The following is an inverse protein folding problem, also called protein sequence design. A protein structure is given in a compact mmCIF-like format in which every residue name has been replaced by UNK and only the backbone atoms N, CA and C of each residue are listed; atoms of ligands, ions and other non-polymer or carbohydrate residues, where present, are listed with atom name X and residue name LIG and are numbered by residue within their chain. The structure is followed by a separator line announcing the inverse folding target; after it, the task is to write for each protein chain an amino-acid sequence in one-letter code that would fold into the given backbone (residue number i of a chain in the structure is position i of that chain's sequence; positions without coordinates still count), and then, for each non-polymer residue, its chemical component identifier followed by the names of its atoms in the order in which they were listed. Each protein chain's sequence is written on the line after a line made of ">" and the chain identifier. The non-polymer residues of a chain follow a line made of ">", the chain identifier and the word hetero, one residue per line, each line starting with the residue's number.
data_IF_417932855254
#
_entry.id   IF_417932855254
#
_cell.length_a   1.000
_cell.length_b   1.000
_cell.length_c   1.000
_cell.angle_alpha   90.00
_cell.angle_beta   90.00
_cell.angle_gamma   90.00
#
_symmetry.space_group_name_H-M   'P 1'
#
loop_
_entity.id
_entity.type
_entity.pdbx_description
1 polymer ?
#
# COMPACT_ATOMS: atom_id res chain seq x y z
N UNK A 1 29.40 -1.86 12.73
CA UNK A 1 28.67 -3.03 12.05
C UNK A 1 28.64 -1.28 11.39
N UNK A 2 28.20 -1.71 9.60
CA UNK A 2 27.73 -0.46 8.70
C UNK A 2 26.55 -0.81 8.15
N UNK A 3 25.56 -0.38 8.40
CA UNK A 3 24.20 -0.55 7.74
C UNK A 3 23.78 0.18 6.94
N UNK A 4 23.60 0.08 5.31
CA UNK A 4 22.89 0.63 3.98
C UNK A 4 21.17 1.38 4.18
N UNK A 5 20.48 1.48 4.45
CA UNK A 5 19.49 2.03 4.66
C UNK A 5 18.54 2.85 3.44
N UNK A 6 18.04 1.68 2.79
CA UNK A 6 16.64 2.34 1.73
C UNK A 6 16.27 3.90 2.15
N UNK A 7 16.93 5.00 1.74
CA UNK A 7 15.29 5.78 2.37
C UNK A 7 15.07 6.33 0.38
N UNK A 8 15.53 6.16 -0.43
CA UNK A 8 15.16 6.27 -2.28
C UNK A 8 13.52 6.34 -2.15
N UNK A 9 12.46 5.15 -1.31
CA UNK A 9 11.13 4.94 -1.09
C UNK A 9 10.85 5.81 -0.18
N UNK A 10 11.01 6.78 0.82
CA UNK A 10 10.44 7.64 1.49
C UNK A 10 10.40 8.77 1.57
N UNK A 11 10.52 9.61 0.27
CA UNK A 11 9.72 10.41 -0.42
C UNK A 11 8.05 9.91 -0.90
N UNK A 12 7.91 8.77 -1.04
CA UNK A 12 6.46 8.43 -1.28
C UNK A 12 5.82 8.48 -0.34
N UNK A 13 4.05 8.96 -0.76
CA UNK A 13 3.27 9.10 0.24
C UNK A 13 2.36 7.70 0.06
N UNK A 14 2.69 6.22 0.22
CA UNK A 14 2.37 5.02 -0.07
C UNK A 14 2.76 3.90 1.27
N UNK A 15 2.32 3.01 1.24
CA UNK A 15 2.36 2.00 2.07
C UNK A 15 3.94 1.12 1.88
N UNK A 16 4.20 1.36 0.92
CA UNK A 16 5.45 0.54 1.31
C UNK A 16 6.65 2.36 1.59
N UNK A 17 6.41 3.36 1.40
CA UNK A 17 7.18 4.38 2.01
C UNK A 17 7.23 4.15 3.85
N UNK A 18 5.93 4.09 4.09
CA UNK A 18 5.36 4.27 5.78
C UNK A 18 6.04 2.50 5.98
N UNK A 19 6.11 1.35 5.54
CA UNK A 19 7.16 0.35 5.70
C UNK A 19 8.09 0.64 5.96
N UNK A 20 9.36 1.19 5.43
CA UNK A 20 10.43 1.38 5.63
C UNK A 20 10.58 2.17 6.47
N UNK A 21 9.84 3.72 6.87
CA UNK A 21 9.77 4.39 7.69
C UNK A 21 9.73 3.72 8.79
N UNK A 22 8.84 3.21 9.36
CA UNK A 22 8.46 2.47 10.33
C UNK A 22 9.88 1.29 10.92
N UNK A 23 10.16 0.59 9.99
CA UNK A 23 11.64 -0.29 10.07
C UNK A 23 12.84 0.57 10.48
N UNK A 24 12.67 2.00 9.23
CA UNK A 24 14.13 2.71 10.55
C UNK A 24 14.04 3.13 11.65
N UNK A 25 12.75 3.63 12.17
CA UNK A 25 12.47 4.07 13.15
C UNK A 25 12.86 3.07 14.44
N UNK A 26 12.33 1.56 14.38
CA UNK A 26 12.57 0.78 14.86
C UNK A 26 13.92 -0.08 15.47
N UNK A 27 14.61 0.29 13.97
CA UNK A 27 15.74 -0.21 13.95
C UNK A 27 17.03 1.04 14.94
N UNK A 28 16.75 2.18 14.52
CA UNK A 28 17.30 3.51 15.58
C UNK A 28 17.27 3.55 16.64
N UNK A 29 16.08 3.05 17.39
CA UNK A 29 15.09 2.91 18.31
C UNK A 29 16.28 1.50 19.57
N UNK A 30 16.48 0.63 18.83
CA UNK A 30 17.10 -0.22 18.79
C UNK A 30 18.79 -0.23 19.06
N UNK A 31 19.07 0.34 18.41
CA UNK A 31 20.62 0.66 18.13
C UNK A 31 20.74 1.12 19.82
N UNK A 32 20.13 2.38 19.55
CA UNK A 32 20.11 3.78 21.01
C UNK A 32 20.53 2.88 22.06
N UNK A 33 20.09 1.39 22.35
CA UNK A 33 19.51 0.78 23.61
C UNK A 33 20.38 -0.43 23.28
N UNK A 34 21.76 -0.02 22.97
CA UNK A 34 22.61 -1.50 22.32
C UNK A 34 23.67 -1.36 23.25
N UNK A 35 24.35 -2.14 24.21
CA UNK A 35 25.61 -1.58 24.80
C UNK A 35 26.91 -1.00 23.67
N UNK A 36 26.56 -1.57 22.58
CA UNK A 36 27.98 -1.60 21.87
C UNK A 36 27.53 -0.33 20.60
N UNK A 37 26.50 0.38 20.81
CA UNK A 37 25.76 1.15 19.97
C UNK A 37 26.58 2.30 18.95
N UNK A 38 27.98 2.59 19.78
CA UNK A 38 28.82 3.66 19.23
C UNK A 38 29.45 2.66 17.70
N UNK A 39 29.78 1.54 17.45
CA UNK A 39 30.26 0.80 16.45
C UNK A 39 29.07 0.50 15.46
N UNK A 40 27.91 0.56 15.18
CA UNK A 40 27.30 0.96 14.59
C UNK A 40 27.01 2.10 13.71
N UNK A 41 26.84 1.93 12.32
CA UNK A 41 26.26 3.28 11.53
C UNK A 41 25.43 2.69 10.80
N UNK A 42 24.35 3.52 11.23
CA UNK A 42 23.30 3.48 9.59
C UNK A 42 23.26 4.51 8.62
N UNK A 43 23.84 4.24 7.24
CA UNK A 43 23.72 4.93 6.14
C UNK A 43 22.20 4.97 5.46
N UNK A 44 21.93 6.28 5.68
CA UNK A 44 20.81 6.39 4.77
C UNK A 44 21.05 6.69 3.44
N UNK A 45 20.58 5.81 1.91
CA UNK A 45 20.59 6.00 1.23
C UNK A 45 19.42 7.05 0.01
N UNK A 46 20.22 8.18 -0.19
CA UNK A 46 19.08 9.22 -0.57
C UNK A 46 19.74 9.31 -2.06
N UNK A 47 18.44 10.13 -2.44
CA UNK A 47 18.79 10.58 -4.54
C UNK A 47 18.73 12.13 -4.08
N UNK A 48 19.67 12.87 -4.48
CA UNK A 48 19.38 14.21 -3.72
C UNK A 48 18.67 15.36 -5.00
N UNK A 49 18.27 14.29 -6.16
CA UNK A 49 17.10 15.14 -7.02
C UNK A 49 15.38 15.40 -6.59
N UNK A 50 15.24 14.68 -5.03
CA UNK A 50 14.44 14.09 -4.52
C UNK A 50 14.39 14.84 -3.02
N UNK A 51 15.28 16.03 -2.90
CA UNK A 51 15.46 16.46 -1.33
C UNK A 51 14.82 17.36 -1.44
N UNK A 52 14.34 17.83 -1.61
CA UNK A 52 12.86 19.07 -1.14
C UNK A 52 11.56 17.84 -0.22
N UNK A 53 11.38 17.12 -1.13
CA UNK A 53 10.41 16.01 -0.32
C UNK A 53 10.76 14.81 1.02
N UNK A 54 12.09 14.99 0.81
CA UNK A 54 12.59 14.41 2.04
C UNK A 54 12.71 15.08 3.21
N UNK A 55 12.81 16.67 3.08
CA UNK A 55 13.01 17.51 4.50
C UNK A 55 11.73 16.97 4.60
N UNK A 56 10.25 17.09 3.75
CA UNK A 56 9.13 17.42 3.98
C UNK A 56 8.53 16.28 4.84
N UNK A 57 9.34 14.85 4.87
CA UNK A 57 8.88 13.79 5.28
C UNK A 57 9.73 13.15 6.74
N UNK A 58 10.99 13.73 7.22
CA UNK A 58 11.95 13.25 7.64
C UNK A 58 11.52 14.61 9.26
N UNK A 59 11.16 13.93 10.13
CA UNK A 59 11.24 14.90 11.36
C UNK A 59 12.95 16.05 11.84
N UNK A 60 12.79 16.82 12.29
CA UNK A 60 13.67 17.72 12.93
C UNK A 60 14.66 17.48 13.13
N UNK A 61 14.80 15.80 13.67
CA UNK A 61 15.97 15.76 14.31
C UNK A 61 16.80 14.43 13.57
N UNK A 62 16.77 14.35 12.74
CA UNK A 62 18.17 13.20 12.00
C UNK A 62 19.07 13.58 11.86
N UNK A 63 19.66 14.42 12.53
CA UNK A 63 20.83 14.92 13.01
C UNK A 63 21.12 14.06 14.37
N UNK A 64 20.95 12.18 13.94
CA UNK A 64 20.90 11.33 14.85
C UNK A 64 22.83 11.12 14.79
N UNK A 65 23.37 11.05 15.93
CA UNK A 65 24.91 10.22 16.12
C UNK A 65 25.19 8.95 15.91
N UNK A 66 24.29 8.00 15.62
CA UNK A 66 24.25 7.18 14.74
C UNK A 66 24.40 6.81 13.03
N UNK A 67 23.85 8.55 12.38
CA UNK A 67 23.05 7.89 11.22
C UNK A 67 23.92 9.22 10.52
N UNK A 68 24.37 8.59 8.92
CA UNK A 68 25.11 9.14 7.91
C UNK A 68 24.29 9.10 6.80
N UNK A 69 24.59 9.86 5.79
CA UNK A 69 23.82 9.96 4.46
C UNK A 69 24.53 9.82 3.41
N UNK A 70 24.50 8.84 2.16
CA UNK A 70 25.19 8.55 0.93
C UNK A 70 24.37 9.28 0.01
N UNK A 71 24.40 9.43 -1.09
CA UNK A 71 23.59 10.34 -2.39
C UNK A 71 23.99 9.13 -3.33
N UNK A 72 23.02 8.39 -3.85
CA UNK A 72 22.79 7.47 -4.92
C UNK A 72 23.45 8.30 -6.05
N UNK A 73 23.60 9.62 -5.94
CA UNK A 73 24.22 10.16 -7.57
C UNK A 73 25.82 10.02 -7.51
N UNK A 74 26.47 9.85 -6.32
CA UNK A 74 28.04 9.73 -6.13
C UNK A 74 28.60 8.62 -6.84
N UNK A 75 27.27 7.45 -7.31
CA UNK A 75 27.71 6.37 -7.81
C UNK A 75 28.27 4.70 -7.33
N UNK A 76 27.80 4.25 -7.90
CA UNK A 76 27.63 2.52 -7.25
C UNK A 76 28.99 2.00 -6.22
N UNK A 77 29.98 2.74 -7.03
CA UNK A 77 31.76 2.32 -6.92
C UNK A 77 32.11 2.50 -5.70
N UNK A 78 31.53 3.85 -5.60
CA UNK A 78 32.11 5.05 -4.07
C UNK A 78 30.97 4.68 -3.25
N UNK A 79 30.06 3.72 -3.25
CA UNK A 79 28.69 3.18 -2.30
C UNK A 79 29.84 2.30 -1.55
N UNK A 80 29.86 1.26 -2.35
CA UNK A 80 30.54 -0.29 -1.91
C UNK A 80 32.38 -0.08 -1.94
N UNK A 81 32.82 0.48 -2.00
CA UNK A 81 34.16 1.34 -1.55
C UNK A 81 34.14 1.40 -0.02
N UNK A 82 32.28 2.00 0.41
CA UNK A 82 32.80 2.14 1.82
C UNK A 82 32.74 1.19 2.82
N UNK A 83 32.34 -0.37 2.06
CA UNK A 83 31.88 -1.68 2.83
C UNK A 83 31.40 -2.07 3.53
N UNK A 84 29.52 -1.52 3.45
CA UNK A 84 28.87 -1.86 4.01
C UNK A 84 28.37 -3.29 4.78
N UNK A 85 28.07 -4.07 5.54
CA UNK A 85 28.23 -5.19 5.97
C UNK A 85 26.37 -5.50 5.35
N UNK A 86 25.49 -4.41 5.80
CA UNK A 86 24.07 -5.13 5.03
C UNK A 86 23.30 -3.78 4.54
N UNK A 87 22.63 -4.46 3.17
CA UNK A 87 21.69 -3.27 2.58
C UNK A 87 20.50 -3.60 2.92
N UNK A 88 19.58 -2.86 3.78
CA UNK A 88 18.25 -3.12 3.71
C UNK A 88 17.28 -2.17 2.64
N UNK A 89 16.72 -2.62 1.97
CA UNK A 89 16.29 -2.35 0.85
C UNK A 89 14.50 -2.45 0.87
N UNK A 90 14.07 -1.71 1.61
CA UNK A 90 12.66 -1.52 2.01
C UNK A 90 11.55 -0.93 1.25
N UNK A 91 12.05 -1.32 -0.40
CA UNK A 91 10.60 -1.22 -1.57
C UNK A 91 11.78 -1.59 -2.45
N UNK A 92 11.86 -3.36 -3.08
CA UNK A 92 12.44 -3.80 -4.11
C UNK A 92 11.84 -3.13 -5.50
N UNK A 93 10.80 -2.55 -5.43
CA UNK A 93 10.19 -2.70 -6.47
C UNK A 93 10.55 -1.19 -7.11
N UNK A 94 11.28 -0.15 -6.16
CA UNK A 94 12.45 1.06 -6.57
C UNK A 94 13.55 0.37 -7.57
N UNK A 95 14.06 -0.76 -7.52
CA UNK A 95 15.54 -1.16 -8.27
C UNK A 95 15.31 -0.85 -9.58
N UNK A 96 13.95 -0.87 -10.54
CA UNK A 96 13.77 -0.75 -11.61
C UNK A 96 13.80 0.71 -11.97
N UNK A 97 13.80 1.64 -11.12
CA UNK A 97 14.17 3.52 -11.30
C UNK A 97 15.71 3.31 -10.99
N UNK A 98 16.13 2.63 -10.24
CA UNK A 98 17.43 2.54 -10.15
C UNK A 98 18.67 1.09 -10.24
N UNK A 99 18.24 1.20 -11.14
CA UNK A 99 19.21 -0.71 -11.99
C UNK A 99 20.32 -0.61 -11.60
N UNK A 100 21.43 0.35 -11.36
CA UNK A 100 22.66 0.48 -10.59
C UNK A 100 22.94 -0.17 -9.14
N UNK A 101 21.68 -0.28 -8.12
CA UNK A 101 21.77 -0.83 -6.87
C UNK A 101 21.75 -2.36 -7.45
N UNK A 102 21.91 -3.05 -8.33
CA UNK A 102 22.08 -4.50 -8.62
C UNK A 102 23.32 -4.61 -8.72
N UNK A 103 24.25 -3.90 -8.52
CA UNK A 103 25.37 -3.81 -8.56
C UNK A 103 26.67 -3.65 -7.36
N UNK A 104 25.56 -3.39 -6.05
CA UNK A 104 26.06 -3.89 -5.02
C UNK A 104 26.40 -5.05 -4.58
N UNK A 105 27.56 -5.25 -3.44
CA UNK A 105 28.03 -6.21 -3.43
C UNK A 105 27.91 -6.57 -1.60
N UNK A 106 27.42 -5.65 -0.83
CA UNK A 106 26.99 -6.33 0.61
C UNK A 106 25.95 -7.11 1.21
N UNK A 107 25.65 -7.82 1.67
CA UNK A 107 24.28 -8.78 1.89
C UNK A 107 23.07 -7.68 1.79
N UNK A 108 22.41 -7.99 1.39
CA UNK A 108 20.97 -7.74 1.52
C UNK A 108 19.63 -8.16 1.37
N UNK A 109 19.10 -7.20 2.47
CA UNK A 109 17.45 -7.79 2.51
C UNK A 109 16.39 -7.11 2.06
N UNK A 110 16.09 -7.60 0.91
CA UNK A 110 15.13 -7.10 -0.10
C UNK A 110 13.30 -7.38 0.45
N UNK A 111 12.90 -5.96 0.55
CA UNK A 111 11.51 -6.26 0.81
C UNK A 111 10.41 -6.53 -0.17
N UNK A 112 10.13 -7.14 -0.63
CA UNK A 112 8.61 -7.17 -1.61
C UNK A 112 7.35 -7.19 -0.97
N UNK A 113 6.66 -6.32 -1.03
CA UNK A 113 5.45 -5.87 -0.85
C UNK A 113 4.44 -6.48 -1.59
N UNK A 114 4.22 -7.24 -2.75
CA UNK A 114 3.35 -7.87 -4.01
C UNK A 114 4.36 -8.21 -5.31
N UNK A 115 3.38 -8.73 -5.70
CA UNK A 115 3.53 -9.13 -7.36
C UNK A 115 2.34 -8.97 -8.09
N UNK A 116 2.17 -7.91 -7.68
CA UNK A 116 0.73 -7.14 -8.26
C UNK A 116 0.89 -6.76 -10.05
N UNK A 117 1.98 -6.40 -10.38
CA UNK A 117 2.26 -6.08 -12.08
C UNK A 117 2.51 -7.55 -12.57
N UNK A 118 2.93 -8.71 -11.69
CA UNK A 118 3.30 -10.23 -12.56
C UNK A 118 2.17 -10.52 -12.46
N UNK A 119 1.03 -10.80 -11.35
CA UNK A 119 -0.19 -11.22 -11.55
C UNK A 119 -0.26 -10.58 -12.39
N UNK A 120 -0.80 -9.55 -12.77
CA UNK A 120 -1.84 -8.92 -13.77
C UNK A 120 -1.28 -9.28 -15.39
N UNK A 121 0.48 -9.32 -15.47
CA UNK A 121 0.44 -9.49 -16.85
C UNK A 121 0.65 -11.21 -16.77
N UNK A 122 0.68 -11.75 -15.99
CA UNK A 122 0.38 -13.50 -16.26
C UNK A 122 -0.91 -13.80 -16.37
N UNK A 123 -1.77 -13.27 -15.90
CA UNK A 123 -2.81 -13.35 -15.68
C UNK A 123 -4.39 -13.08 -16.99
N UNK A 124 -3.66 -12.15 -17.80
CA UNK A 124 -4.66 -11.27 -18.44
C UNK A 124 -5.44 -10.51 -17.92
N UNK A 125 -5.42 -10.30 -16.05
CA UNK A 125 -6.44 -8.79 -15.70
C UNK A 125 -6.29 -7.44 -16.66
N UNK A 126 -5.58 -7.41 -17.24
CA UNK A 126 -5.79 -6.12 -18.06
C UNK A 126 -6.92 -6.36 -18.80
N UNK A 127 -7.39 -7.86 -19.26
CA UNK A 127 -8.39 -7.72 -20.27
C UNK A 127 -9.31 -7.76 -19.72
N UNK A 128 -9.61 -8.21 -18.58
CA UNK A 128 -10.72 -8.40 -17.37
C UNK A 128 -10.97 -6.80 -16.94
N UNK A 129 -9.91 -6.09 -16.46
CA UNK A 129 -9.85 -4.68 -16.38
C UNK A 129 -10.42 -3.81 -17.45
N UNK A 130 -10.11 -4.01 -18.82
CA UNK A 130 -10.32 -3.44 -20.03
C UNK A 130 -11.57 -3.69 -20.48
N UNK A 131 -12.25 -5.37 -20.13
CA UNK A 131 -13.78 -5.36 -20.67
C UNK A 131 -14.88 -5.02 -19.82
N UNK A 132 -14.77 -4.79 -18.41
CA UNK A 132 -15.29 -3.82 -17.39
C UNK A 132 -15.24 -2.35 -17.80
N UNK A 133 -14.27 -2.00 -18.58
CA UNK A 133 -14.00 -0.62 -18.49
C UNK A 133 -14.95 -0.11 -20.23
N UNK A 134 -15.97 -0.40 -20.15
CA UNK A 134 -17.08 0.34 -21.21
C UNK A 134 -17.00 1.25 -20.36
N UNK A 135 -17.07 1.56 -19.13
CA UNK A 135 -16.29 3.19 -18.51
C UNK A 135 -15.42 3.64 -18.09
N UNK A 136 -14.04 3.06 -18.42
CA UNK A 136 -12.61 3.07 -17.81
C UNK A 136 -11.85 4.32 -18.90
N UNK A 137 -12.68 4.73 -19.62
CA UNK A 137 -11.98 5.72 -20.88
C UNK A 137 -12.18 7.47 -20.12
N UNK A 138 -12.55 7.08 -18.38
CA UNK A 138 -11.96 8.52 -17.52
C UNK A 138 -10.17 8.63 -17.67
N UNK A 139 -9.95 7.77 -18.75
CA UNK A 139 -8.36 7.84 -18.33
C UNK A 139 -7.90 9.41 -18.81
N UNK A 140 -7.05 9.85 -17.96
CA UNK A 140 -6.63 11.18 -17.86
C UNK A 140 -5.34 11.15 -19.52
N UNK A 141 -5.64 10.69 -20.96
CA UNK A 141 -5.12 11.15 -21.65
C UNK A 141 -4.86 12.78 -21.45
N UNK A 142 -3.80 12.96 -20.14
CA UNK A 142 -3.02 14.34 -20.80
C UNK A 142 -2.69 14.75 -21.75
N UNK A 143 -3.09 15.19 -23.13
CA UNK A 143 -2.40 15.32 -24.07
C UNK A 143 -1.83 16.84 -23.76
N UNK A 144 -0.94 17.31 -24.63
CA UNK A 144 -0.48 18.42 -24.35
C UNK A 144 -1.13 19.80 -24.32
N UNK A 145 -2.07 19.55 -23.94
CA UNK A 145 -3.09 21.00 -23.78
C UNK A 145 -4.22 20.52 -22.38
N UNK A 146 -4.06 19.46 -21.61
CA UNK A 146 -5.15 19.42 -20.86
C UNK A 146 -6.61 19.32 -21.10
N UNK A 147 -7.38 18.74 -22.45
CA UNK A 147 -8.42 18.54 -22.55
C UNK A 147 -9.27 16.99 -22.84
N UNK A 148 -9.69 17.14 -21.95
CA UNK A 148 -10.68 15.98 -22.12
C UNK A 148 -11.24 15.46 -22.78
N UNK A 149 -11.09 14.24 -23.57
CA UNK A 149 -11.68 13.79 -24.88
C UNK A 149 -12.43 12.25 -24.30
N UNK A 150 -13.73 12.78 -24.59
CA UNK A 150 -14.44 11.73 -24.66
C UNK A 150 -14.88 11.05 -26.23
N UNK A 151 -15.01 9.57 -26.12
CA UNK A 151 -15.18 8.87 -27.16
C UNK A 151 -16.65 7.85 -27.11
N UNK A 152 -17.40 8.46 -28.12
CA UNK A 152 -18.21 7.05 -28.24
C UNK A 152 -17.82 6.13 -28.83
N UNK A 153 -18.45 4.83 -28.21
CA UNK A 153 -17.86 3.48 -28.25
C UNK A 153 -18.40 2.70 -29.29
N UNK A 154 -19.50 3.26 -30.21
CA UNK A 154 -20.12 2.64 -31.61
C UNK A 154 -19.47 2.38 -32.91
N UNK A 155 -18.12 3.49 -32.81
CA UNK A 155 -17.51 3.51 -33.85
C UNK A 155 -16.25 2.41 -34.10
N UNK A 156 -16.17 1.56 -35.43
CA UNK A 156 -14.84 1.08 -35.82
C UNK A 156 -13.09 1.73 -35.51
N UNK A 157 -13.53 3.18 -36.01
CA UNK A 157 -12.07 3.69 -35.15
C UNK A 157 -11.83 3.43 -33.95
N UNK A 158 -12.83 3.31 -32.80
CA UNK A 158 -12.67 3.49 -31.65
C UNK A 158 -12.08 1.82 -31.00
N UNK A 159 -12.56 0.57 -31.75
CA UNK A 159 -12.16 -0.62 -31.69
C UNK A 159 -10.52 -0.58 -31.89
N UNK A 160 -10.07 0.40 -33.43
CA UNK A 160 -8.69 0.56 -33.62
C UNK A 160 -8.15 1.36 -32.28
N UNK A 161 -8.52 2.26 -31.98
CA UNK A 161 -7.89 2.88 -30.65
C UNK A 161 -7.85 2.27 -29.61
N UNK A 162 -8.90 0.96 -29.13
CA UNK A 162 -8.57 0.57 -28.37
C UNK A 162 -7.84 -0.49 -27.99
N UNK A 163 -6.80 -1.28 -29.11
CA UNK A 163 -6.39 -1.90 -29.43
C UNK A 163 -4.94 -1.62 -29.75
N UNK A 164 -4.62 0.06 -29.62
CA UNK A 164 -3.38 0.72 -29.72
C UNK A 164 -3.30 1.00 -28.59
N UNK A 165 -4.73 1.28 -27.62
CA UNK A 165 -4.30 1.84 -26.44
C UNK A 165 -3.80 0.40 -25.32
N UNK A 166 -4.38 -0.44 -25.87
CA UNK A 166 -4.23 -2.01 -25.18
C UNK A 166 -2.36 -2.52 -25.68
N UNK A 167 -2.32 -2.02 -26.18
CA UNK A 167 -0.44 -2.60 -26.79
C UNK A 167 -0.12 -1.53 -25.89
N UNK A 168 -0.17 -0.23 -25.69
CA UNK A 168 0.53 0.65 -24.42
C UNK A 168 0.05 0.29 -22.87
N UNK A 169 -1.14 -0.40 -22.29
CA UNK A 169 -1.42 -0.22 -21.16
C UNK A 169 -0.21 -2.25 -21.05
N UNK A 170 -0.04 -3.21 -22.23
CA UNK A 170 0.96 -4.00 -22.09
C UNK A 170 2.33 -3.73 -21.77
N UNK A 171 2.70 -2.25 -22.38
CA UNK A 171 3.87 -1.81 -22.48
C UNK A 171 4.39 -1.08 -20.46
N UNK A 172 3.20 -0.49 -20.41
CA UNK A 172 2.70 -0.02 -18.33
C UNK A 172 3.38 -1.23 -17.94
N UNK A 173 2.88 -2.05 -17.81
CA UNK A 173 3.00 -3.72 -17.36
C UNK A 173 4.12 -4.20 -17.19
N UNK A 174 4.79 -4.22 -18.57
CA UNK A 174 5.93 -4.50 -18.83
C UNK A 174 6.74 -4.36 -18.07
N UNK A 175 6.58 -2.36 -18.28
CA UNK A 175 7.81 -1.71 -17.32
C UNK A 175 7.38 -1.85 -15.82
N UNK A 176 6.23 -2.55 -15.47
CA UNK A 176 5.67 -2.83 -13.54
C UNK A 176 6.78 -4.21 -13.42
N UNK A 177 6.20 -5.20 -15.06
CA UNK A 177 7.25 -6.56 -14.55
C UNK A 177 8.62 -6.48 -14.57
N UNK A 178 9.46 -5.66 -15.20
CA UNK A 178 10.64 -5.43 -15.39
C UNK A 178 11.23 -4.56 -13.73
N UNK A 179 10.93 -3.89 -13.34
CA UNK A 179 11.17 -3.01 -12.23
C UNK A 179 11.70 -4.51 -11.20
N UNK A 180 11.17 -5.37 -10.45
CA UNK A 180 10.81 -6.41 -10.20
C UNK A 180 12.58 -6.94 -10.69
N UNK A 181 12.60 -7.53 -11.82
CA UNK A 181 13.81 -7.93 -12.57
C UNK A 181 15.42 -7.01 -12.15
N UNK A 182 15.50 -5.91 -12.03
CA UNK A 182 16.45 -5.12 -11.52
C UNK A 182 16.66 -5.90 -9.70
N UNK A 183 15.61 -5.86 -8.97
CA UNK A 183 15.71 -6.34 -7.70
C UNK A 183 15.95 -7.95 -7.48
N UNK A 184 16.13 -8.64 -8.29
CA UNK A 184 16.08 -10.05 -8.44
C UNK A 184 17.73 -10.41 -8.97
N UNK A 185 18.29 -9.53 -9.26
CA UNK A 185 19.76 -9.61 -9.90
C UNK A 185 20.06 -9.19 -8.57
N UNK A 186 19.76 -8.03 -8.35
CA UNK A 186 20.76 -8.15 -6.67
C UNK A 186 20.72 -8.54 -5.95
N UNK A 187 19.36 -9.86 -5.57
CA UNK A 187 18.97 -10.73 -5.06
C UNK A 187 20.12 -11.99 -5.45
N UNK A 188 19.89 -12.44 -6.52
CA UNK A 188 20.75 -13.77 -7.40
C UNK A 188 22.50 -13.48 -7.16
N UNK A 189 23.20 -11.92 -6.34
CA UNK A 189 24.39 -11.83 -6.35
C UNK A 189 24.93 -12.60 -5.32
N UNK A 190 24.34 -12.90 -4.58
CA UNK A 190 24.83 -13.54 -3.50
C UNK A 190 23.76 -14.68 -2.11
N UNK A 191 24.26 -15.82 -2.14
CA UNK A 191 23.69 -16.67 -1.66
C UNK A 191 23.07 -16.28 -0.54
N UNK A 192 23.68 -15.60 0.67
CA UNK A 192 23.18 -15.20 1.92
C UNK A 192 22.07 -14.11 1.65
N UNK A 193 21.69 -13.71 0.54
CA UNK A 193 20.56 -12.29 0.30
C UNK A 193 19.19 -13.23 0.86
N UNK A 194 18.58 -12.20 1.34
CA UNK A 194 16.65 -12.44 1.94
C UNK A 194 16.16 -11.91 1.30
N UNK A 195 14.95 -11.89 1.08
CA UNK A 195 13.91 -11.85 0.51
C UNK A 195 12.81 -11.36 1.89
N UNK A 196 12.06 -10.41 1.68
CA UNK A 196 11.21 -10.37 3.37
C UNK A 196 9.98 -9.97 2.33
N UNK A 197 8.60 -10.42 2.66
CA UNK A 197 7.94 -10.27 1.98
C UNK A 197 6.53 -10.17 3.45
N UNK A 198 5.29 -9.41 3.32
CA UNK A 198 4.41 -9.11 4.15
C UNK A 198 3.20 -9.77 4.22
N UNK A 199 3.12 -10.85 3.73
CA UNK A 199 1.63 -12.33 3.58
C UNK A 199 2.28 -13.42 3.27
N UNK A 200 2.28 -14.56 3.75
CA UNK A 200 1.80 -15.68 2.98
C UNK A 200 1.48 -15.94 1.25
N UNK A 201 0.18 -15.27 1.27
CA UNK A 201 0.01 -15.05 -0.34
C UNK A 201 1.06 -14.43 -0.96
N UNK A 202 1.85 -13.61 -0.70
CA UNK A 202 2.54 -12.32 -1.11
C UNK A 202 3.96 -13.41 -1.62
N UNK A 203 4.40 -14.03 -0.37
CA UNK A 203 5.54 -15.64 -0.09
C UNK A 203 5.46 -16.15 -1.46
N UNK A 204 4.16 -16.85 -1.82
CA UNK A 204 3.55 -17.91 -2.67
C UNK A 204 3.27 -17.68 -4.03
N UNK A 205 2.90 -16.17 -4.18
CA UNK A 205 3.38 -15.33 -5.55
C UNK A 205 4.61 -15.12 -6.33
N UNK A 206 5.51 -14.55 -4.75
CA UNK A 206 7.01 -14.98 -5.07
C UNK A 206 7.55 -15.81 -5.76
N UNK A 207 7.47 -17.12 -4.53
CA UNK A 207 7.50 -18.37 -5.31
C UNK A 207 7.11 -18.98 -6.61
N UNK A 208 6.10 -18.53 -7.16
CA UNK A 208 5.20 -18.39 -8.32
C UNK A 208 6.50 -18.00 -9.02
N UNK A 209 5.86 -16.31 -9.19
CA UNK A 209 6.54 -15.93 -10.66
C UNK A 209 7.97 -15.71 -10.50
N UNK A 210 8.96 -16.23 -9.66
CA UNK A 210 10.54 -15.98 -9.79
C UNK A 210 11.13 -16.83 -9.63
N UNK A 211 10.72 -18.14 -9.07
CA UNK A 211 11.41 -19.74 -8.90
C UNK A 211 12.32 -19.80 -7.92
N UNK A 212 12.38 -18.45 -6.95
CA UNK A 212 12.94 -18.47 -5.42
C UNK A 212 12.73 -19.44 -4.29
N UNK A 213 13.28 -19.71 -4.07
CA UNK A 213 12.87 -21.69 -3.03
C UNK A 213 12.81 -20.51 -1.32
N UNK A 214 11.42 -21.43 -1.01
CA UNK A 214 11.02 -21.46 -0.54
C UNK A 214 11.46 -20.78 1.00
N UNK A 215 13.42 -21.05 1.82
CA UNK A 215 13.87 -21.05 2.96
C UNK A 215 14.87 -19.52 2.58
N UNK A 216 14.45 -19.08 1.33
CA UNK A 216 14.86 -17.59 0.71
C UNK A 216 14.22 -16.60 1.21
N UNK A 217 12.88 -16.76 1.21
CA UNK A 217 11.92 -15.79 2.02
C UNK A 217 11.64 -15.81 3.48
N UNK A 218 11.32 -15.09 3.97
CA UNK A 218 10.74 -14.43 5.60
C UNK A 218 9.46 -13.61 4.82
N UNK A 219 8.51 -14.14 5.76
CA UNK A 219 6.62 -13.26 6.06
C UNK A 219 7.09 -12.47 6.78
N UNK A 220 6.96 -11.16 7.56
CA UNK A 220 7.00 -9.90 8.12
C UNK A 220 5.84 -9.51 8.03
N UNK A 221 4.76 -9.70 8.74
CA UNK A 221 4.18 -8.58 8.25
C UNK A 221 4.16 -7.34 8.42
N UNK A 222 3.66 -5.89 7.25
CA UNK A 222 3.82 -4.94 7.83
C UNK A 222 3.82 -4.27 8.91
N UNK A 223 4.44 -3.30 8.85
CA UNK A 223 4.27 -2.88 10.45
C UNK A 223 2.87 -1.72 10.40
N UNK A 224 2.42 -1.53 12.02
CA UNK A 224 1.18 -0.43 11.96
C UNK A 224 1.91 0.58 11.96
N UNK A 225 0.85 1.68 11.08
CA UNK A 225 0.74 2.72 10.77
C UNK A 225 0.95 3.54 12.02
N UNK A 226 2.41 4.45 12.10
CA UNK A 226 1.95 5.44 13.17
C UNK A 226 1.50 6.47 13.02
N UNK A 227 0.78 7.03 13.90
CA UNK A 227 -0.19 8.36 13.83
C UNK A 227 0.89 9.24 14.62
N UNK A 228 1.03 10.82 14.65
CA UNK A 228 1.60 11.35 15.80
C UNK A 228 0.63 11.62 16.76
N UNK A 229 1.28 11.72 18.12
CA UNK A 229 0.63 11.37 19.51
C UNK A 229 -0.81 13.21 19.24
N UNK A 230 -0.25 13.99 18.50
CA UNK A 230 -1.01 15.23 18.09
C UNK A 230 -1.99 14.12 17.67
N UNK A 231 -2.19 13.98 16.78
CA UNK A 231 -3.17 12.95 16.13
C UNK A 231 -4.63 12.54 16.74
N UNK A 232 -4.23 11.63 17.64
CA UNK A 232 -5.08 11.22 19.21
C UNK A 232 -5.49 12.01 19.64
N UNK A 233 -5.52 13.22 20.10
CA UNK A 233 -6.22 14.66 20.23
C UNK A 233 -7.06 15.23 19.42
N UNK A 234 -7.09 14.99 18.18
CA UNK A 234 -7.52 15.85 17.02
C UNK A 234 -9.47 15.57 17.50
N UNK A 235 -10.25 16.56 17.33
CA UNK A 235 -11.38 16.10 17.46
C UNK A 235 -12.39 17.02 15.86
N UNK A 236 -11.34 17.66 15.52
CA UNK A 236 -12.74 18.35 14.33
C UNK A 236 -11.18 18.34 12.86
N UNK A 237 -12.14 17.79 12.09
CA UNK A 237 -11.52 17.80 10.40
C UNK A 237 -11.59 19.14 9.85
N UNK A 238 -10.11 18.89 9.13
CA UNK A 238 -9.80 20.22 8.28
C UNK A 238 -10.12 20.42 6.90
N UNK A 239 -10.94 19.16 6.70
CA UNK A 239 -11.85 19.18 5.37
C UNK A 239 -13.48 19.30 5.52
N UNK A 240 -13.25 20.66 5.02
CA UNK A 240 -14.89 21.20 5.00
C UNK A 240 -15.85 19.86 5.10
N UNK A 241 -15.81 18.99 3.81
CA UNK A 241 -16.76 17.92 3.24
C UNK A 241 -16.90 16.74 4.24
N UNK A 242 -15.81 16.82 4.73
CA UNK A 242 -15.46 15.58 5.94
C UNK A 242 -16.25 16.07 6.88
N UNK A 243 -15.92 16.70 8.02
CA UNK A 243 -16.45 17.79 8.50
C UNK A 243 -17.96 17.96 8.99
N UNK A 244 -18.57 18.17 7.61
CA UNK A 244 -20.27 18.31 7.63
C UNK A 244 -20.96 16.85 7.90
N UNK A 245 -20.16 15.64 6.72
CA UNK A 245 -20.49 14.56 7.29
C UNK A 245 -20.24 14.27 8.20
N UNK A 246 -19.34 14.31 9.56
CA UNK A 246 -18.88 14.00 11.20
C UNK A 246 -20.40 15.11 11.84
N UNK A 247 -20.14 16.41 11.63
CA UNK A 247 -21.04 16.86 12.10
C UNK A 247 -22.76 16.37 12.10
N UNK A 248 -23.08 15.90 10.57
CA UNK A 248 -24.20 15.30 10.41
C UNK A 248 -24.92 14.20 11.36
N UNK A 249 -23.62 13.95 11.37
CA UNK A 249 -24.16 12.18 12.19
C UNK A 249 -24.74 11.08 11.29
N UNK A 250 -24.40 11.46 9.87
CA UNK A 250 -25.14 10.36 8.71
C UNK A 250 -24.25 9.17 8.67
N UNK A 251 -24.68 7.58 8.92
CA UNK A 251 -23.95 6.66 8.19
C UNK A 251 -23.44 6.45 6.88
N UNK A 252 -21.91 6.50 6.75
CA UNK A 252 -21.37 6.29 5.79
C UNK A 252 -20.39 5.17 5.50
N UNK A 253 -20.23 4.28 4.57
CA UNK A 253 -19.19 3.46 4.09
C UNK A 253 -18.51 4.45 3.41
N UNK A 254 -16.80 3.95 3.85
CA UNK A 254 -15.89 4.48 3.70
C UNK A 254 -15.20 3.59 2.83
N UNK A 255 -14.65 4.23 1.49
CA UNK A 255 -13.56 3.72 0.33
C UNK A 255 -12.42 4.73 0.53
N UNK A 256 -11.17 4.38 0.40
CA UNK A 256 -10.11 5.06 0.50
C UNK A 256 -9.42 4.71 -0.85
N UNK A 257 -8.06 5.48 -1.27
CA UNK A 257 -7.38 5.29 -2.26
C UNK A 257 -8.29 4.99 -3.48
N UNK A 258 -9.16 5.87 -3.57
CA UNK A 258 -9.73 5.58 -4.81
C UNK A 258 -9.71 5.78 -6.18
N UNK A 259 -8.63 6.49 -6.61
CA UNK A 259 -8.07 6.71 -7.77
C UNK A 259 -7.36 5.57 -8.16
N UNK A 260 -6.75 4.74 -7.74
CA UNK A 260 -5.85 3.04 -7.90
C UNK A 260 -7.70 2.61 -8.49
N UNK A 261 -7.27 1.86 -10.13
CA UNK A 261 -7.49 0.68 -10.32
C UNK A 261 -7.79 -0.73 -9.56
N UNK A 262 -7.09 -1.22 -9.18
CA UNK A 262 -7.00 -1.92 -8.31
C UNK A 262 -8.14 -2.38 -7.33
N UNK A 263 -8.51 -0.85 -6.94
CA UNK A 263 -9.43 -0.69 -5.71
C UNK A 263 -10.87 -1.09 -6.22
N UNK A 264 -10.71 -0.93 -7.51
CA UNK A 264 -12.16 -1.56 -8.16
C UNK A 264 -13.70 -0.69 -7.46
N UNK A 265 -13.37 0.39 -7.61
CA UNK A 265 -14.57 1.87 -6.50
C UNK A 265 -15.62 1.55 -7.12
N UNK A 266 -15.22 1.51 -8.87
CA UNK A 266 -16.35 1.66 -9.60
C UNK A 266 -17.42 0.85 -9.35
N UNK A 267 -17.11 -0.67 -9.39
CA UNK A 267 -17.89 -2.01 -9.23
C UNK A 267 -18.80 -1.55 -7.88
N UNK A 268 -17.88 -1.31 -6.83
CA UNK A 268 -18.99 -0.99 -5.65
C UNK A 268 -19.64 -0.34 -5.76
N UNK A 269 -19.46 1.05 -6.29
CA UNK A 269 -20.27 2.25 -6.60
C UNK A 269 -21.49 1.70 -7.31
N UNK A 270 -21.30 1.10 -8.13
CA UNK A 270 -22.80 0.76 -9.26
C UNK A 270 -23.48 -0.30 -7.98
N UNK A 271 -23.07 -1.24 -6.84
CA UNK A 271 -23.93 -1.95 -5.98
C UNK A 271 -23.92 -1.04 -5.54
N UNK A 272 -23.29 -0.08 -4.79
CA UNK A 272 -24.21 1.01 -3.65
C UNK A 272 -25.18 1.85 -3.91
N UNK A 273 -25.20 2.22 -5.46
CA UNK A 273 -26.06 2.79 -5.80
C UNK A 273 -27.73 2.10 -6.35
N UNK A 274 -27.45 0.79 -6.15
CA UNK A 274 -29.01 0.02 -5.93
C UNK A 274 -29.17 -0.31 -4.70
N UNK A 275 -28.68 -0.51 -3.58
CA UNK A 275 -28.19 -0.60 -2.45
C UNK A 275 -29.23 0.77 -1.73
N UNK A 276 -28.38 1.86 -2.18
CA UNK A 276 -29.22 3.28 -1.30
C UNK A 276 -30.71 3.25 -1.53
N UNK A 277 -31.62 2.34 -2.57
CA UNK A 277 -32.40 2.88 -2.53
C UNK A 277 -33.78 1.70 -1.42
N UNK A 278 -33.03 0.59 -1.39
CA UNK A 278 -33.25 0.39 0.17
C UNK A 278 -32.94 0.92 1.20
N UNK A 279 -31.65 1.13 1.52
CA UNK A 279 -31.66 2.06 3.02
C UNK A 279 -31.22 3.58 2.55
N UNK A 280 -32.12 4.48 3.06
CA UNK A 280 -32.26 5.92 2.44
C UNK A 280 -31.38 6.46 3.66
N UNK A 281 -30.92 6.29 4.62
CA UNK A 281 -30.33 6.47 6.21
C UNK A 281 -28.70 6.35 5.45
N UNK A 282 -28.32 5.86 4.43
CA UNK A 282 -26.55 5.58 4.41
C UNK A 282 -26.18 6.43 3.01
N UNK A 283 -24.81 6.59 3.08
CA UNK A 283 -24.30 7.23 2.39
C UNK A 283 -22.90 6.50 2.03
N UNK A 284 -21.87 6.40 0.85
CA UNK A 284 -20.77 5.97 0.38
C UNK A 284 -19.30 7.05 0.48
N UNK A 285 -18.85 7.31 0.61
CA UNK A 285 -17.70 8.13 0.43
C UNK A 285 -16.34 7.49 0.38
N UNK A 286 -16.00 8.06 -0.85
CA UNK A 286 -14.90 7.90 -1.82
C UNK A 286 -13.57 8.70 -1.07
N UNK A 287 -12.58 8.40 -0.84
CA UNK A 287 -11.39 9.43 -1.12
C UNK A 287 -10.35 9.46 -1.86
N UNK A 288 -10.35 10.27 -2.94
CA UNK A 288 -9.73 10.74 -3.73
C UNK A 288 -10.20 10.11 -5.73
N UNK A 289 -11.31 9.70 -5.47
CA UNK A 289 -11.72 9.61 -6.65
C UNK A 289 -12.19 10.70 -7.94
N UNK A 290 -12.62 11.55 -7.41
CA UNK A 290 -12.49 12.41 -8.30
C UNK A 290 -13.93 12.94 -8.77
N UNK A 291 -14.87 12.32 -8.58
CA UNK A 291 -16.31 12.87 -8.77
C UNK A 291 -17.21 12.08 -7.87
N UNK A 292 -18.93 12.58 -7.75
CA UNK A 292 -19.60 12.26 -7.12
C UNK A 292 -20.62 11.87 -8.50
N UNK A 293 -21.35 10.23 -8.10
CA UNK A 293 -21.87 9.57 -9.06
C UNK A 293 -23.33 9.74 -9.08
N UNK A 294 -23.73 10.13 -7.68
CA UNK A 294 -25.26 10.17 -7.44
C UNK A 294 -25.43 10.64 -6.10
N UNK A 295 -26.65 10.75 -5.49
CA UNK A 295 -27.02 11.83 -4.49
C UNK A 295 -26.55 11.45 -3.38
N UNK A 296 -25.93 10.23 -3.12
CA UNK A 296 -25.89 8.87 -1.86
C UNK A 296 -24.28 8.49 -1.84
N UNK A 297 -23.48 9.90 -2.89
CA UNK A 297 -21.62 9.76 -2.93
C UNK A 297 -21.50 10.80 -2.92
N UNK A 298 -20.67 10.67 -1.93
CA UNK A 298 -19.39 12.13 -1.42
C UNK A 298 -18.10 11.48 -1.94
N UNK A 299 -17.34 12.45 -2.73
CA UNK A 299 -16.03 12.20 -2.77
C UNK A 299 -15.00 13.78 -2.36
N UNK A 300 -14.00 12.78 -1.12
CA UNK A 300 -13.54 13.76 -0.58
C UNK A 300 -11.99 13.84 -1.79
N UNK A 301 -11.11 15.16 -1.58
CA UNK A 301 -10.01 15.05 -1.94
C UNK A 301 -9.06 14.02 -1.49
N UNK A 302 -7.96 14.29 -1.46
CA UNK A 302 -6.45 13.43 -0.66
C UNK A 302 -6.44 13.82 0.34
N UNK A 303 -6.85 13.43 1.38
CA UNK A 303 -6.60 13.84 3.00
C UNK A 303 -5.82 13.81 3.84
N UNK A 304 -5.62 14.50 4.34
CA UNK A 304 -4.25 14.92 5.29
C UNK A 304 -4.11 13.32 6.27
N UNK A 305 -3.11 12.84 6.95
CA UNK A 305 -3.65 11.34 7.43
C UNK A 305 -3.95 12.13 9.21
N UNK A 306 -4.71 13.38 9.39
CA UNK A 306 -5.54 13.60 10.49
C UNK A 306 -6.73 13.30 10.03
N UNK A 307 -7.12 13.91 9.00
CA UNK A 307 -8.36 13.91 8.38
C UNK A 307 -8.90 12.58 8.04
N UNK A 308 -7.96 11.97 7.40
CA UNK A 308 -8.08 10.50 7.09
C UNK A 308 -8.26 9.44 8.64
N UNK A 309 -7.90 9.71 9.71
CA UNK A 309 -7.90 9.40 10.50
C UNK A 309 -9.32 9.10 11.27
N UNK A 310 -9.92 10.56 11.38
CA UNK A 310 -11.18 11.37 11.63
C UNK A 310 -12.04 10.26 10.68
N UNK A 311 -11.82 9.94 9.49
CA UNK A 311 -13.13 9.72 8.38
C UNK A 311 -12.49 8.08 8.64
N UNK A 312 -12.04 7.40 9.17
CA UNK A 312 -12.06 5.86 9.79
C UNK A 312 -12.27 6.12 11.17
N UNK A 313 -12.39 6.88 11.75
CA UNK A 313 -13.36 6.71 13.14
C UNK A 313 -14.56 7.04 13.21
N UNK A 314 -15.21 7.58 12.04
CA UNK A 314 -16.19 8.38 11.96
C UNK A 314 -17.27 7.40 11.51
N UNK A 315 -16.22 6.65 9.99
CA UNK A 315 -17.33 5.82 8.55
C UNK A 315 -18.44 4.69 9.83
N UNK A 316 -19.14 4.50 9.46
CA UNK A 316 -19.90 3.12 9.79
C UNK A 316 -19.58 1.80 9.87
N UNK A 317 -18.78 1.87 8.25
CA UNK A 317 -18.03 0.80 7.79
C UNK A 317 -16.71 1.04 6.62
N UNK A 318 -16.00 0.36 6.82
CA UNK A 318 -15.16 0.42 5.42
C UNK A 318 -15.58 -1.10 4.21
N UNK A 319 -15.70 -0.16 3.03
CA UNK A 319 -16.27 -1.29 2.00
C UNK A 319 -15.02 -1.29 1.10
N UNK A 320 -13.90 -2.43 0.99
CA UNK A 320 -13.06 -2.38 0.74
C UNK A 320 -12.70 -3.87 -0.62
N UNK A 321 -13.04 -3.44 -2.00
CA UNK A 321 -13.59 -4.22 -2.75
C UNK A 321 -12.20 -4.64 -3.63
N UNK A 322 -11.42 -4.18 -3.24
CA UNK A 322 -9.86 -4.23 -3.80
C UNK A 322 -9.95 -5.79 -4.97
N UNK A 323 -9.47 -5.96 -5.85
CA UNK A 323 -9.39 -6.74 -6.89
C UNK A 323 -7.85 -7.44 -6.19
N UNK A 324 -7.00 -6.63 -6.02
CA UNK A 324 -5.47 -7.60 -5.45
C UNK A 324 -4.63 -6.85 -4.05
N UNK A 325 -4.18 -6.92 -3.06
CA UNK A 325 -3.26 -6.72 -1.90
C UNK A 325 -2.48 -7.06 -1.41
N UNK A 326 -1.11 -6.90 -1.29
CA UNK A 326 -0.15 -7.61 -1.03
C UNK A 326 0.23 -7.59 0.99
N UNK A 327 -0.87 -6.94 1.42
CA UNK A 327 -1.25 -7.09 2.71
C UNK A 327 -2.33 -6.03 3.17
N UNK A 328 -2.49 -5.10 3.02
CA UNK A 328 -4.06 -4.51 3.36
C UNK A 328 -4.03 -3.54 4.81
N UNK A 329 -3.37 -2.15 4.22
CA UNK A 329 -3.94 -1.02 5.70
C UNK A 329 -5.03 -0.67 5.57
N UNK A 330 -6.07 -0.26 4.68
CA UNK A 330 -6.80 0.47 5.17
C UNK A 330 -7.96 -0.61 5.77
N UNK A 331 -8.34 -1.33 5.92
CA UNK A 331 -9.02 -2.25 6.58
C UNK A 331 -8.09 -2.16 8.22
N UNK A 332 -6.89 -2.54 8.32
CA UNK A 332 -6.29 -2.77 9.86
C UNK A 332 -7.01 -1.09 10.64
N UNK A 333 -6.61 0.12 9.40
CA UNK A 333 -6.81 1.07 10.13
C UNK A 333 -8.21 1.66 10.28
N UNK A 334 -9.22 1.08 10.17
CA UNK A 334 -11.06 0.87 9.98
C UNK A 334 -11.11 0.32 11.37
N UNK A 335 -10.60 -1.21 11.16
CA UNK A 335 -10.57 -2.12 12.37
C UNK A 335 -10.06 -1.62 13.75
N UNK A 336 -9.01 -1.23 14.13
CA UNK A 336 -8.66 -0.10 15.21
C UNK A 336 -9.43 0.89 15.78
N UNK A 337 -10.64 1.07 14.83
CA UNK A 337 -11.72 1.93 15.48
C UNK A 337 -13.03 0.75 15.72
N UNK A 338 -12.66 -0.41 15.69
CA UNK A 338 -13.80 -1.61 16.06
C UNK A 338 -14.78 -1.13 14.54
N UNK A 339 -14.55 -0.98 13.54
CA UNK A 339 -15.11 -0.60 12.51
C UNK A 339 -15.19 -2.09 11.78
N UNK A 340 -16.83 -2.21 11.49
CA UNK A 340 -17.44 -3.41 10.51
C UNK A 340 -16.60 -3.16 9.29
N UNK A 341 -15.91 -4.45 8.55
CA UNK A 341 -15.48 -4.36 7.45
C UNK A 341 -16.19 -5.36 6.33
N UNK A 342 -16.33 -4.64 4.99
CA UNK A 342 -17.06 -5.30 3.86
C UNK A 342 -15.87 -5.78 3.27
N UNK A 343 -15.24 -6.24 2.47
CA UNK A 343 -14.07 -6.97 2.14
C UNK A 343 -14.42 -7.98 0.80
N UNK A 344 -13.10 -7.60 -0.04
CA UNK A 344 -13.00 -8.89 -0.88
C UNK A 344 -12.15 -9.85 -0.25
N UNK A 345 -12.40 -11.14 -0.83
CA UNK A 345 -12.41 -12.34 -0.60
C UNK A 345 -10.70 -12.73 -1.36
N UNK A 346 -9.82 -11.97 -1.53
CA UNK A 346 -8.80 -12.07 -2.51
C UNK A 346 -7.46 -12.22 -1.92
N UNK A 347 -6.28 -12.49 -2.31
CA UNK A 347 -5.11 -12.09 -2.09
C UNK A 347 -4.81 -12.40 -0.61
N UNK A 348 -4.14 -11.68 0.12
CA UNK A 348 -3.68 -11.49 1.53
C UNK A 348 -4.99 -11.33 2.51
N UNK A 349 -6.14 -10.74 1.77
CA UNK A 349 -7.06 -10.43 2.37
C UNK A 349 -7.73 -11.78 3.80
N UNK A 350 -8.12 -12.76 3.55
CA UNK A 350 -8.39 -13.72 3.87
C UNK A 350 -6.98 -14.36 5.43
N UNK A 351 -6.15 -13.70 4.78
CA UNK A 351 -4.78 -14.46 5.89
C UNK A 351 -4.73 -13.59 6.74
N UNK A 352 -5.04 -11.57 6.88
CA UNK A 352 -4.82 -10.69 7.37
C UNK A 352 -5.84 -10.48 8.23
N UNK A 353 -7.09 -10.75 7.54
CA UNK A 353 -8.22 -10.31 8.05
C UNK A 353 -9.38 -11.55 9.01
N UNK A 354 -8.88 -12.53 8.62
CA UNK A 354 -9.58 -14.16 8.99
C UNK A 354 -10.96 -14.46 9.12
N UNK A 355 -12.07 -14.37 10.24
CA UNK A 355 -13.55 -14.22 9.94
C UNK A 355 -13.83 -13.17 10.09
N UNK A 356 -13.12 -11.58 10.77
CA UNK A 356 -13.82 -10.73 10.88
C UNK A 356 -14.77 -9.99 10.11
N UNK A 357 -14.71 -10.11 8.48
CA UNK A 357 -15.46 -8.99 7.80
C UNK A 357 -16.31 -10.15 7.46
N UNK A 358 -17.25 -9.28 6.98
CA UNK A 358 -18.16 -9.69 5.30
C UNK A 358 -17.59 -9.85 4.05
N UNK A 359 -17.09 -10.85 3.77
CA UNK A 359 -16.56 -10.99 2.70
C UNK A 359 -17.46 -11.49 1.54
N UNK A 360 -17.14 -10.60 0.18
CA UNK A 360 -17.69 -10.74 -0.85
C UNK A 360 -16.39 -11.03 -1.80
N UNK A 361 -17.44 -11.85 -3.32
CA UNK A 361 -16.55 -12.04 -4.54
C UNK A 361 -16.35 -10.11 -5.41
N UNK A 362 -15.08 -9.70 -5.30
CA UNK A 362 -14.90 -8.23 -5.69
C UNK A 362 -15.61 -8.35 -7.65
N UNK A 363 -15.77 -9.51 -8.23
CA UNK A 363 -15.98 -9.61 -10.04
C UNK A 363 -17.83 -9.58 -9.88
N UNK A 364 -18.24 -9.36 -8.86
CA UNK A 364 -19.85 -9.21 -8.90
C UNK A 364 -20.24 -8.04 -8.08
N UNK A 365 -21.22 -7.43 -8.87
CA UNK A 365 -22.36 -6.17 -8.18
C UNK A 365 -22.85 -6.97 -7.08
N UNK A 366 -23.31 -7.65 -7.39
CA UNK A 366 -24.12 -8.47 -6.76
C UNK A 366 -23.84 -8.91 -5.27
N UNK A 367 -22.77 -9.48 -5.77
CA UNK A 367 -21.91 -9.79 -4.46
C UNK A 367 -21.82 -8.98 -3.66
N UNK A 368 -21.56 -7.95 -3.82
CA UNK A 368 -20.89 -6.60 -3.21
C UNK A 368 -22.18 -5.75 -2.60
N UNK A 369 -23.15 -5.99 -3.43
CA UNK A 369 -24.30 -5.30 -2.76
C UNK A 369 -25.19 -6.66 -1.60
N UNK A 370 -25.28 -7.66 -1.85
CA UNK A 370 -25.48 -9.00 -1.16
C UNK A 370 -24.65 -8.72 0.56
N UNK A 371 -23.18 -8.32 0.11
CA UNK A 371 -22.82 -7.78 1.78
C UNK A 371 -22.89 -6.79 2.11
N UNK A 372 -23.51 -5.62 1.55
CA UNK A 372 -24.29 -4.29 1.88
C UNK A 372 -25.48 -4.67 2.32
N UNK A 373 -26.26 -5.21 2.00
CA UNK A 373 -27.50 -5.87 2.42
C UNK A 373 -27.22 -6.85 3.95
N UNK A 374 -26.59 -7.15 4.08
CA UNK A 374 -25.55 -8.24 5.14
C UNK A 374 -25.46 -7.46 7.00
N UNK A 375 -25.18 -6.07 6.48
CA UNK A 375 -24.52 -5.73 7.78
C UNK A 375 -25.98 -4.54 7.82
N UNK A 376 -26.34 -4.66 9.07
CA UNK A 376 -27.42 -3.94 9.78
C UNK A 376 -27.61 -3.61 11.09
N UNK A 377 -27.77 -2.53 11.59
CA UNK A 377 -27.79 -2.66 12.74
C UNK A 377 -28.25 -3.59 14.26
N UNK A 378 -29.28 -4.21 13.85
CA UNK A 378 -29.05 -5.96 14.67
C UNK A 378 -28.18 -6.64 14.72
N UNK A 379 -27.00 -6.77 13.86
CA UNK A 379 -25.56 -7.59 13.74
C UNK A 379 -24.23 -6.42 13.78
N UNK A 380 -24.38 -5.62 13.63
CA UNK A 380 -23.21 -4.23 13.80
C UNK A 380 -22.42 -4.76 15.27
N UNK A 381 -22.56 -4.60 16.59
CA UNK A 381 -21.77 -4.92 17.31
C UNK A 381 -21.49 -6.27 16.89
N UNK A 382 -21.90 -6.97 16.74
CA UNK A 382 -20.83 -8.22 16.37
C UNK A 382 -19.76 -8.62 15.24
N UNK A 383 -20.26 -7.82 14.40
CA UNK A 383 -18.80 -7.32 13.45
C UNK A 383 -17.77 -6.25 14.10
N UNK A 384 -18.61 -4.92 15.05
CA UNK A 384 -17.42 -4.16 15.16
C UNK A 384 -16.50 -4.93 16.40
N UNK A 385 -16.99 -5.98 17.01
CA UNK A 385 -16.40 -6.90 18.09
C UNK A 385 -15.21 -7.87 17.80
N UNK A 386 -15.69 -8.45 16.67
CA UNK A 386 -14.47 -9.47 15.52
C UNK A 386 -13.55 -8.28 14.96
N UNK A 387 -14.22 -7.57 14.55
CA UNK A 387 -13.03 -6.30 13.64
C UNK A 387 -11.60 -5.99 14.85
N UNK A 388 -12.41 -5.16 15.58
CA UNK A 388 -11.47 -5.29 17.50
C UNK A 388 -10.85 -6.16 17.62
N UNK A 389 -11.36 -7.41 17.77
CA UNK A 389 -10.28 -8.66 18.28
C UNK A 389 -9.32 -8.96 17.07
N UNK A 390 -9.49 -8.84 15.85
CA UNK A 390 -8.71 -9.02 14.90
C UNK A 390 -7.64 -8.33 15.09
N UNK A 391 -7.56 -6.94 14.67
CA UNK A 391 -6.84 -5.57 15.01
C UNK A 391 -5.54 -5.99 15.85
N UNK A 392 -6.02 -6.27 17.58
CA UNK A 392 -5.10 -6.94 18.83
C UNK A 392 -4.45 -7.86 17.93
N UNK A 393 -4.69 -8.61 17.30
CA UNK A 393 -4.41 -10.36 16.98
C UNK A 393 -3.21 -9.53 15.87
N UNK A 394 -3.77 -8.76 14.83
CA UNK A 394 -2.41 -8.75 13.95
C UNK A 394 -1.64 -7.31 14.30
N UNK A 395 -1.86 -6.78 15.16
CA UNK A 395 -0.79 -5.51 15.91
C UNK A 395 0.19 -6.55 16.44
N UNK A 396 -0.02 -7.13 17.55
CA UNK A 396 0.87 -7.99 18.04
C UNK A 396 1.68 -8.49 17.13
N UNK A 397 1.67 -9.42 15.94
CA UNK A 397 1.77 -10.13 15.20
C UNK A 397 2.86 -9.07 14.48
N UNK A 398 2.20 -7.75 14.02
CA UNK A 398 3.46 -6.71 13.52
C UNK A 398 4.49 -6.14 14.19
N UNK A 399 4.32 -6.01 15.60
CA UNK A 399 5.19 -5.29 16.71
C UNK A 399 6.10 -6.77 16.73
N UNK A 400 5.99 -8.44 16.46
CA UNK A 400 6.82 -8.99 17.14
C UNK A 400 7.66 -9.37 15.77
N UNK A 401 6.99 -9.16 14.24
CA UNK A 401 7.44 -9.35 13.53
C UNK A 401 8.38 -8.07 12.85
N UNK A 402 8.08 -7.07 13.49
CA UNK A 402 8.86 -5.82 13.39
C UNK A 402 10.22 -6.05 14.29
N UNK A 403 9.99 -6.19 15.32
CA UNK A 403 11.10 -7.18 16.31
C UNK A 403 12.26 -7.61 15.43
N UNK A 404 11.82 -8.80 15.02
CA UNK A 404 12.16 -9.76 14.37
C UNK A 404 13.23 -9.36 13.21
N UNK A 405 12.39 -8.69 12.38
CA UNK A 405 13.17 -7.58 11.25
C UNK A 405 14.04 -6.57 11.53
N UNK A 406 13.70 -6.22 12.83
CA UNK A 406 15.06 -5.45 13.20
C UNK A 406 16.62 -6.11 13.53
N UNK A 407 16.11 -7.11 14.46
CA UNK A 407 16.78 -8.37 14.64
C UNK A 407 17.85 -8.58 13.40
N UNK A 408 17.23 -9.73 12.30
CA UNK A 408 17.47 -10.05 11.23
C UNK A 408 18.54 -8.35 10.33
N UNK A 409 18.29 -7.48 10.34
CA UNK A 409 19.12 -6.43 10.10
C UNK A 409 20.14 -6.01 10.80
N UNK A 410 20.49 -6.52 12.20
CA UNK A 410 21.45 -5.92 12.94
C UNK A 410 22.52 -7.55 12.72
N UNK A 411 21.99 -8.26 12.37
CA UNK A 411 22.38 -9.51 12.20
C UNK A 411 23.67 -10.03 13.01
N UNK A 412 23.81 -11.14 13.63
CA UNK A 412 24.76 -11.08 15.10
C UNK A 412 24.98 -10.51 16.27
N UNK A 413 24.54 -9.74 16.31
CA UNK A 413 24.39 -8.83 17.95
C UNK A 413 23.30 -9.43 18.74
N UNK A 414 22.96 -10.67 18.44
CA UNK A 414 21.60 -11.67 19.29
C UNK A 414 22.92 -12.71 19.71
#
# INVERSE_FOLDING_TARGET
>A
MKILFDFLALYQKNGAAEYARRVFYALLERVEHLPNAENITITCLFDSHHLPAYTEMLPDNLCHKYVDFVDIQNGISEINAQNYDVFFFGCAQNAGWNPQLAELTCKSILVFHDCVWEEFYNNDINLYLAHNANDMFHYRATGPRGKKIYWDIKSPTIRFCRWLLHVRQHGILEEGYNMLQSALALFHKREDNIIVTVSNYSKNSIMYNFDVKEDKICVKYSPERIYSNKMYGMKRATDEKLLRLINSQVKYYLMVSANRQVKNIKKALCAFKVFAKYRLDVFVVTVGYGMELFDKHVDLPFLTDSDLYLAYKSCYALLYPSLFEGFGYPPLEAMRFGKPILSSNVCSMPEILADAPIYFSPLYESAIFNALMSLDDSNYSYYSKKSAKQYEEIRKKQEDDLSELVDMILNEYS
#
